data_IF_148869108190
#
_entry.id   IF_148869108190
#
_cell.length_a   1.000
_cell.length_b   1.000
_cell.length_c   1.000
_cell.angle_alpha   90.00
_cell.angle_beta   90.00
_cell.angle_gamma   90.00
#
_symmetry.space_group_name_H-M   'P 1'
#
loop_
_entity.id
_entity.type
_entity.pdbx_description
1 polymer ?
#
# COMPACT_ATOMS: atom_id res chain seq x y z
N UNK A 1 -5.01 3.45 14.95
CA UNK A 1 -5.30 4.61 13.87
C UNK A 1 -6.66 4.84 13.87
N UNK A 2 -7.83 4.05 13.54
CA UNK A 2 -9.58 4.26 13.41
C UNK A 2 -10.02 5.21 14.55
N UNK A 3 -9.39 5.26 16.18
CA UNK A 3 -9.70 5.75 17.20
C UNK A 3 -9.24 7.19 16.64
N UNK A 4 -8.11 7.29 16.30
CA UNK A 4 -7.56 8.84 15.91
C UNK A 4 -8.39 9.33 14.68
N UNK A 5 -8.75 8.98 14.05
CA UNK A 5 -9.42 9.07 13.02
C UNK A 5 -10.75 9.90 13.09
N UNK A 6 -11.62 9.35 14.10
CA UNK A 6 -12.80 9.09 14.95
C UNK A 6 -12.75 10.78 15.75
N UNK A 7 -11.33 10.62 16.26
CA UNK A 7 -11.11 12.19 16.88
C UNK A 7 -11.09 13.44 16.21
N UNK A 8 -10.40 13.26 14.97
CA UNK A 8 -10.54 14.42 13.89
C UNK A 8 -11.40 15.02 13.56
N UNK A 9 -12.42 13.89 13.54
CA UNK A 9 -14.13 14.49 13.30
C UNK A 9 -14.77 13.76 12.01
N UNK A 10 -15.62 14.43 11.53
CA UNK A 10 -16.14 14.03 9.94
C UNK A 10 -15.45 13.93 9.15
N UNK A 11 -15.35 12.62 8.03
CA UNK A 11 -14.92 12.48 6.38
C UNK A 11 -15.75 11.69 5.61
N UNK A 12 -15.56 12.23 4.41
CA UNK A 12 -16.27 11.69 3.28
C UNK A 12 -15.12 10.54 2.74
N UNK A 13 -13.31 10.95 2.92
CA UNK A 13 -12.72 10.17 1.76
C UNK A 13 -11.41 9.97 2.65
N UNK A 14 -10.96 8.63 2.99
CA UNK A 14 -9.77 8.25 3.83
C UNK A 14 -8.68 7.55 2.59
N UNK A 15 -7.77 8.69 2.79
CA UNK A 15 -6.59 8.36 1.07
C UNK A 15 -5.68 7.17 2.10
N UNK A 16 -5.24 5.90 1.90
CA UNK A 16 -3.70 5.55 2.41
C UNK A 16 -2.95 5.32 0.92
N UNK A 17 -2.11 4.73 1.34
CA UNK A 17 -0.92 3.78 0.58
C UNK A 17 -1.34 2.14 0.49
N UNK A 18 -1.18 1.95 -0.64
CA UNK A 18 -1.03 0.46 -0.89
C UNK A 18 -0.32 -0.51 0.21
N UNK A 19 0.66 0.00 0.60
CA UNK A 19 1.44 -1.01 1.63
C UNK A 19 2.68 -0.34 2.25
N UNK A 20 2.85 -1.35 3.17
CA UNK A 20 4.32 -0.71 3.30
C UNK A 20 5.21 -1.69 3.26
N UNK A 21 6.17 -1.28 2.83
CA UNK A 21 7.58 -1.82 2.11
C UNK A 21 8.40 -2.92 2.71
N UNK A 22 8.16 -2.82 4.63
CA UNK A 22 8.40 -3.64 5.34
C UNK A 22 7.99 -5.09 5.18
N UNK A 23 6.50 -4.65 6.51
CA UNK A 23 5.50 -5.67 6.16
C UNK A 23 4.91 -6.50 5.03
N UNK A 24 4.46 -5.51 3.73
CA UNK A 24 3.97 -6.03 2.50
C UNK A 24 2.87 -6.26 2.76
N UNK A 25 2.12 -6.71 3.69
CA UNK A 25 1.02 -7.54 3.75
C UNK A 25 -0.78 -6.10 3.41
N UNK A 26 -0.34 -5.42 3.29
CA UNK A 26 -1.84 -4.45 2.54
C UNK A 26 -2.34 -4.11 3.29
N UNK A 27 -2.53 -4.69 4.83
CA UNK A 27 -3.30 -4.92 5.47
C UNK A 27 -4.20 -3.64 6.71
N UNK A 28 -3.29 -2.41 6.81
CA UNK A 28 -3.38 -1.71 7.41
C UNK A 28 -4.60 -0.58 7.00
N UNK A 29 -4.71 0.03 6.31
CA UNK A 29 -5.68 0.57 5.41
C UNK A 29 -7.26 -0.67 5.79
N UNK A 30 -7.09 -1.51 4.84
CA UNK A 30 -8.41 -1.87 4.62
C UNK A 30 -9.23 -2.51 6.38
N UNK A 31 -8.54 -2.57 7.71
CA UNK A 31 -8.37 -2.82 8.98
C UNK A 31 -8.87 -1.65 9.03
N UNK A 32 -8.84 -0.44 9.07
CA UNK A 32 -9.08 0.95 9.44
C UNK A 32 -10.38 0.95 8.79
N UNK A 33 -10.77 0.47 7.64
CA UNK A 33 -12.12 0.74 6.82
C UNK A 33 -12.83 -0.12 7.54
N UNK A 34 -12.46 -1.37 7.73
CA UNK A 34 -13.27 -1.70 8.48
C UNK A 34 -13.70 -1.30 10.13
N UNK A 35 -12.77 -1.17 11.11
CA UNK A 35 -13.02 -0.47 12.02
C UNK A 35 -13.66 0.73 12.44
N UNK A 36 -14.00 1.41 10.83
CA UNK A 36 -15.01 2.87 10.63
C UNK A 36 -16.24 2.37 9.55
N UNK A 37 -16.40 1.27 9.50
CA UNK A 37 -17.39 0.98 9.49
C UNK A 37 -17.73 1.39 7.26
N UNK A 38 -16.40 2.22 6.82
CA UNK A 38 -16.20 2.73 5.60
C UNK A 38 -16.00 1.85 4.64
N UNK A 39 -16.62 2.44 3.37
CA UNK A 39 -16.21 1.29 2.00
C UNK A 39 -14.99 0.85 1.60
N UNK A 40 -13.90 0.04 1.87
CA UNK A 40 -12.88 -0.22 1.13
C UNK A 40 -12.43 -0.54 -0.60
N UNK A 41 -11.53 0.62 -0.97
CA UNK A 41 -11.40 1.12 -2.36
C UNK A 41 -9.68 0.51 -2.69
N UNK A 42 -9.18 -0.46 -2.38
CA UNK A 42 -8.32 -0.88 -2.51
C UNK A 42 -7.19 -0.90 -3.99
N UNK A 43 -5.91 -0.30 -3.89
CA UNK A 43 -5.51 -0.92 -5.24
C UNK A 43 -5.87 0.32 -6.45
N UNK A 44 -6.45 1.48 -5.49
CA UNK A 44 -7.10 2.52 -6.77
C UNK A 44 -6.07 3.47 -7.76
N UNK A 45 -6.51 3.41 -8.81
CA UNK A 45 -5.83 4.12 -9.96
C UNK A 45 -6.00 5.12 -10.38
N UNK A 46 -7.49 5.46 -10.21
CA UNK A 46 -7.78 7.11 -10.39
C UNK A 46 -9.04 6.74 -9.48
N UNK A 47 -9.89 7.83 -8.83
CA UNK A 47 -10.84 8.38 -8.27
C UNK A 47 -11.85 9.68 -8.75
N UNK A 48 -13.20 9.13 -8.88
CA UNK A 48 -13.94 10.26 -9.35
C UNK A 48 -15.04 10.41 -7.86
N UNK A 49 -15.29 11.82 -8.37
CA UNK A 49 -16.53 11.98 -7.19
C UNK A 49 -17.64 12.94 -8.05
N UNK A 50 -18.73 12.33 -7.97
CA UNK A 50 -20.04 12.81 -8.61
C UNK A 50 -21.21 12.63 -7.83
N UNK A 51 -21.39 13.88 -7.21
CA UNK A 51 -22.39 14.58 -6.54
C UNK A 51 -22.11 13.59 -4.94
N UNK A 52 -22.94 12.48 -4.64
CA UNK A 52 -22.70 11.76 -3.35
C UNK A 52 -21.97 10.39 -3.69
N UNK A 53 -21.63 10.33 -5.19
CA UNK A 53 -21.49 9.07 -5.49
C UNK A 53 -19.89 9.06 -5.84
N UNK A 54 -18.87 7.84 -5.66
CA UNK A 54 -17.34 7.92 -5.89
C UNK A 54 -17.63 6.85 -6.30
N UNK A 55 -17.02 7.08 -7.87
CA UNK A 55 -16.60 5.96 -8.39
C UNK A 55 -14.74 5.87 -9.01
N UNK A 56 -14.63 4.20 -8.33
CA UNK A 56 -12.76 4.41 -8.37
C UNK A 56 -12.08 3.12 -9.62
N UNK A 57 -11.39 3.67 -10.33
CA UNK A 57 -10.74 2.33 -10.74
C UNK A 57 -9.90 2.09 -9.72
N UNK A 58 -9.72 0.13 -9.95
CA UNK A 58 -8.78 -0.29 -9.17
C UNK A 58 -7.93 -1.66 -9.86
N UNK A 59 -6.45 -1.75 -9.78
CA UNK A 59 -5.91 -2.58 -10.28
C UNK A 59 -6.56 -3.89 -9.38
N UNK A 60 -6.67 -5.16 -10.57
CA UNK A 60 -6.36 -6.46 -10.12
C UNK A 60 -5.74 -7.06 -11.17
N UNK A 61 -5.35 -8.49 -10.39
CA UNK A 61 -4.65 -9.21 -11.36
C UNK A 61 -5.40 -9.37 -12.69
N UNK A 62 -6.29 -9.61 -12.98
CA UNK A 62 -7.02 -9.86 -14.92
C UNK A 62 -7.13 -8.43 -15.61
N UNK A 63 -7.21 -7.22 -15.00
CA UNK A 63 -6.86 -5.93 -15.48
C UNK A 63 -7.00 -4.60 -14.14
N UNK A 64 -8.54 -4.09 -15.23
CA UNK A 64 -8.88 -2.80 -14.55
C UNK A 64 -10.79 -3.46 -13.40
N UNK A 65 -11.16 -3.07 -12.38
CA UNK A 65 -12.18 -3.15 -12.39
C UNK A 65 -12.80 -1.79 -12.14
N UNK A 66 -14.04 -1.01 -12.52
CA UNK A 66 -14.64 0.45 -11.89
C UNK A 66 -16.02 -0.15 -10.92
N UNK A 67 -15.37 0.84 -9.83
CA UNK A 67 -16.63 0.64 -8.57
C UNK A 67 -17.20 1.68 -8.06
N UNK A 68 -18.26 1.65 -8.61
CA UNK A 68 -19.22 2.78 -8.05
C UNK A 68 -19.86 2.51 -6.59
N UNK A 69 -19.91 3.81 -5.64
CA UNK A 69 -20.27 3.10 -4.14
C UNK A 69 -20.77 4.75 -3.80
N UNK A 70 -20.77 5.00 -2.74
CA UNK A 70 -20.88 6.10 -1.77
C UNK A 70 -20.24 6.25 -0.65
N UNK A 71 -20.20 7.28 -0.07
CA UNK A 71 -19.16 8.00 1.27
C UNK A 71 -19.87 7.64 2.57
N UNK A 72 -18.84 7.60 3.43
CA UNK A 72 -17.55 7.09 3.87
C UNK A 72 -16.88 5.98 3.02
N UNK A 73 -15.65 6.40 2.14
CA UNK A 73 -15.13 5.66 1.66
C UNK A 73 -12.95 5.73 2.19
N UNK A 74 -12.72 4.76 2.03
CA UNK A 74 -11.39 4.50 2.14
C UNK A 74 -10.71 3.91 1.29
N UNK A 75 -9.51 4.52 0.49
CA UNK A 75 -8.93 4.30 -0.46
C UNK A 75 -7.48 4.40 -0.17
N UNK A 76 -6.91 2.71 -0.78
CA UNK A 76 -5.27 2.49 -0.82
C UNK A 76 -5.03 3.11 -2.41
N UNK A 77 -3.95 3.97 -2.73
CA UNK A 77 -3.68 4.17 -3.79
C UNK A 77 -2.42 3.53 -4.14
N UNK A 78 -2.04 3.55 -5.61
CA UNK A 78 -1.11 3.30 -6.14
C UNK A 78 -0.67 4.14 -6.24
N UNK A 79 1.16 3.76 -6.96
CA UNK A 79 2.63 5.29 -7.64
C UNK A 79 1.55 5.14 -8.64
N UNK A 80 0.49 4.39 -10.05
CA UNK A 80 0.60 5.01 -11.11
C UNK A 80 -0.79 6.32 -10.77
N UNK A 81 -1.64 6.11 -9.57
CA UNK A 81 -2.43 7.24 -9.03
C UNK A 81 -2.48 8.35 -9.77
N UNK A 82 -1.09 8.75 -9.42
CA UNK A 82 -0.61 10.25 -9.88
C UNK A 82 0.61 10.51 -10.03
N UNK A 83 1.05 11.90 -10.31
CA UNK A 83 2.64 12.22 -10.45
C UNK A 83 3.02 13.33 -8.96
N UNK A 84 3.42 12.46 -8.17
CA UNK A 84 3.69 13.17 -7.13
C UNK A 84 4.80 14.96 -7.66
N UNK A 85 3.83 15.76 -6.87
CA UNK A 85 4.71 17.14 -6.66
C UNK A 85 5.67 17.21 -6.36
N UNK A 86 7.03 17.84 -6.60
CA UNK A 86 8.34 18.22 -5.85
C UNK A 86 7.73 19.45 -5.06
N UNK A 87 8.40 19.50 -3.61
CA UNK A 87 8.08 20.86 -2.59
C UNK A 87 8.85 21.81 -3.49
N UNK A 88 8.12 22.92 -3.21
CA UNK A 88 8.63 24.20 -3.27
C UNK A 88 9.30 25.06 -2.52
N UNK A 89 10.31 25.95 -3.27
CA UNK A 89 11.09 26.48 -1.94
C UNK A 89 10.42 27.12 -0.62
N UNK A 90 9.13 27.84 -0.98
CA UNK A 90 8.17 28.33 -0.10
C UNK A 90 7.49 26.97 0.70
N UNK A 91 7.25 26.07 0.25
CA UNK A 91 6.84 25.15 0.69
C UNK A 91 7.67 24.48 1.72
N UNK A 92 8.68 23.89 1.69
CA UNK A 92 9.47 23.62 2.66
C UNK A 92 10.28 24.53 3.67
N UNK A 93 10.31 25.74 3.34
CA UNK A 93 10.69 26.81 4.65
C UNK A 93 8.87 26.80 5.61
N UNK A 94 7.40 26.89 4.45
CA UNK A 94 6.29 26.75 5.60
C UNK A 94 6.82 25.27 6.22
N UNK A 95 6.97 24.61 5.85
CA UNK A 95 6.60 23.12 6.86
C UNK A 95 7.68 23.25 8.05
N UNK A 96 8.52 24.05 7.94
CA UNK A 96 9.61 23.80 9.49
C UNK A 96 9.06 25.36 10.46
N UNK A 97 8.27 25.57 10.01
CA UNK A 97 6.62 26.59 10.93
C UNK A 97 5.74 26.24 11.03
N UNK A 98 5.16 25.35 10.59
CA UNK A 98 3.78 24.25 10.79
C UNK A 98 4.20 23.07 12.26
N UNK A 99 3.21 23.58 12.85
CA UNK A 99 3.02 22.78 14.37
C UNK A 99 2.47 21.16 13.66
N UNK A 100 2.63 20.68 14.48
CA UNK A 100 2.24 18.79 14.39
C UNK A 100 1.76 18.38 15.13
N UNK A 101 -0.19 18.74 15.17
CA UNK A 101 -0.81 18.39 16.13
C UNK A 101 -0.25 16.54 16.55
N UNK A 102 -0.52 16.70 18.11
CA UNK A 102 -0.35 15.46 18.51
C UNK A 102 -1.15 14.72 19.21
N UNK A 103 -1.73 13.20 18.98
CA UNK A 103 -2.70 12.78 19.81
C UNK A 103 -2.09 11.43 20.57
N UNK A 104 -2.59 11.23 21.83
CA UNK A 104 -1.81 10.51 22.66
C UNK A 104 -3.04 9.36 23.37
N UNK A 105 -2.46 8.65 23.66
CA UNK A 105 -3.50 7.72 24.59
C UNK A 105 -4.39 8.53 25.22
N UNK A 106 -4.30 9.10 26.08
CA UNK A 106 -5.00 9.66 27.04
C UNK A 106 -6.41 10.79 25.96
N UNK A 107 -6.29 11.19 24.98
CA UNK A 107 -7.10 11.66 23.56
C UNK A 107 -8.21 10.67 23.33
N UNK A 108 -7.87 9.29 23.15
CA UNK A 108 -8.53 8.80 22.76
C UNK A 108 -9.17 7.53 23.91
N UNK A 109 -10.24 8.44 24.72
CA UNK A 109 -11.23 7.14 25.87
C UNK A 109 -11.61 6.16 25.60
N UNK A 110 -12.12 5.70 24.17
CA UNK A 110 -12.80 4.71 23.69
C UNK A 110 -11.56 3.63 23.21
N UNK A 111 -10.39 3.15 23.60
CA UNK A 111 -9.14 3.18 22.81
C UNK A 111 -8.81 2.23 23.78
N UNK A 112 -8.79 0.78 23.39
CA UNK A 112 -8.83 -0.70 23.78
C UNK A 112 -7.50 -1.12 23.91
N UNK A 113 -6.82 -0.48 25.13
CA UNK A 113 -4.91 -0.88 24.99
C UNK A 113 -5.20 -2.32 24.85
N UNK A 114 -5.37 -3.11 25.49
CA UNK A 114 -5.12 -5.00 24.65
C UNK A 114 -5.12 -5.06 23.83
N UNK A 115 -5.52 -4.73 22.86
CA UNK A 115 -5.75 -4.42 21.46
C UNK A 115 -4.96 -3.72 20.55
N UNK A 116 -3.84 -3.38 21.23
CA UNK A 116 -3.10 -2.34 20.68
C UNK A 116 -1.63 -2.61 20.96
N UNK A 117 -0.67 -2.12 19.42
CA UNK A 117 0.88 -2.25 19.76
C UNK A 117 0.97 -3.70 20.01
N UNK A 118 2.15 -3.99 19.81
CA UNK A 118 2.64 -5.52 20.29
C UNK A 118 1.64 -6.66 20.90
N UNK A 119 1.18 -5.97 21.84
CA UNK A 119 0.06 -6.98 22.65
C UNK A 119 -1.09 -7.66 21.70
N UNK A 120 -1.76 -6.29 21.29
CA UNK A 120 -2.55 -6.67 20.42
C UNK A 120 -2.41 -6.82 19.02
N UNK A 121 -1.08 -7.43 18.61
CA UNK A 121 -0.87 -7.56 17.18
C UNK A 121 -0.83 -9.11 17.12
N UNK A 122 -1.42 -9.87 16.05
CA UNK A 122 -1.98 -11.81 16.16
C UNK A 122 -0.61 -12.07 15.25
N UNK A 123 0.59 -10.88 14.67
CA UNK A 123 1.99 -11.82 14.00
C UNK A 123 2.45 -10.98 14.96
N UNK A 124 3.83 -11.39 15.48
CA UNK A 124 5.17 -10.93 16.40
C UNK A 124 6.29 -11.27 15.38
N UNK A 125 7.47 -10.48 14.92
CA UNK A 125 8.78 -10.79 14.30
C UNK A 125 9.35 -11.89 15.28
N UNK A 126 9.66 -12.75 14.74
CA UNK A 126 10.32 -13.88 15.46
C UNK A 126 12.44 -13.85 15.11
N UNK A 127 12.16 -13.33 13.81
CA UNK A 127 13.69 -12.99 13.67
C UNK A 127 13.72 -12.21 12.25
N UNK A 128 14.97 -11.51 12.22
CA UNK A 128 15.20 -10.71 11.12
C UNK A 128 16.55 -11.29 10.48
N UNK A 129 17.05 -11.11 9.55
CA UNK A 129 18.27 -11.60 9.11
C UNK A 129 18.39 -10.40 7.80
N UNK A 130 19.41 -10.65 6.77
CA UNK A 130 19.83 -9.77 5.64
C UNK A 130 20.26 -11.12 4.61
N UNK A 131 19.16 -10.94 3.69
CA UNK A 131 19.37 -12.07 2.69
C UNK A 131 20.81 -12.66 1.79
N UNK A 132 21.31 -13.76 1.88
CA UNK A 132 22.46 -13.57 1.07
C UNK A 132 22.20 -14.13 -0.73
N UNK A 133 22.46 -12.78 -1.06
CA UNK A 133 22.37 -13.31 -2.20
C UNK A 133 23.38 -13.64 -3.14
N UNK A 134 22.83 -15.02 -3.30
CA UNK A 134 23.99 -16.02 -4.32
C UNK A 134 23.47 -16.01 -5.53
N UNK A 135 23.75 -15.02 -6.23
CA UNK A 135 23.71 -14.97 -7.71
C UNK A 135 24.32 -15.77 -8.55
N UNK A 136 24.29 -16.94 -9.06
CA UNK A 136 24.72 -17.77 -9.93
C UNK A 136 24.26 -17.64 -10.93
N UNK A 137 25.30 -16.22 -11.71
CA UNK A 137 24.93 -16.30 -13.05
C UNK A 137 25.81 -16.98 -13.87
N UNK A 138 24.61 -17.86 -15.38
CA UNK A 138 25.25 -19.09 -16.30
C UNK A 138 25.03 -18.49 -17.15
N UNK A 139 26.61 -18.20 -17.52
CA UNK A 139 26.69 -17.50 -19.52
C UNK A 139 26.10 -18.60 -20.38
N UNK A 140 24.99 -18.29 -21.04
CA UNK A 140 24.84 -19.13 -22.25
C UNK A 140 25.66 -18.79 -23.29
N UNK A 141 26.27 -19.88 -23.92
CA UNK A 141 27.28 -19.75 -24.68
C UNK A 141 26.43 -20.55 -26.32
N UNK A 142 26.73 -19.96 -27.34
CA UNK A 142 26.57 -20.44 -28.50
C UNK A 142 27.04 -19.92 -29.30
N UNK A 143 27.03 -20.51 -30.85
CA UNK A 143 27.81 -20.83 -32.35
C UNK A 143 26.76 -19.33 -33.19
N UNK A 144 25.51 -19.52 -32.49
CA UNK A 144 24.66 -18.66 -33.41
C UNK A 144 23.62 -18.35 -32.17
N UNK A 145 22.73 -16.88 -32.87
CA UNK A 145 22.27 -16.45 -31.89
C UNK A 145 20.55 -17.39 -31.74
N UNK A 146 20.68 -18.21 -32.56
CA UNK A 146 19.57 -19.15 -32.42
C UNK A 146 19.98 -20.29 -31.52
N UNK A 147 21.10 -20.56 -31.69
CA UNK A 147 21.51 -21.58 -30.59
C UNK A 147 21.55 -21.01 -29.00
N UNK A 148 22.28 -19.66 -29.07
CA UNK A 148 22.01 -18.86 -27.81
C UNK A 148 20.26 -19.10 -27.45
N UNK A 149 19.64 -18.74 -27.71
CA UNK A 149 18.06 -18.59 -27.60
C UNK A 149 17.68 -20.33 -27.48
N UNK A 150 17.70 -21.15 -27.82
CA UNK A 150 17.76 -22.11 -27.74
C UNK A 150 18.43 -23.00 -26.13
N UNK A 151 19.57 -22.65 -26.18
CA UNK A 151 20.01 -23.37 -25.05
C UNK A 151 19.16 -22.67 -23.60
N UNK A 152 19.22 -21.10 -23.80
CA UNK A 152 18.57 -20.09 -22.85
C UNK A 152 17.44 -20.94 -21.97
N UNK A 153 16.32 -21.36 -23.37
CA UNK A 153 15.31 -22.11 -23.26
C UNK A 153 15.41 -23.54 -22.46
N UNK A 154 16.17 -24.03 -22.75
CA UNK A 154 16.48 -25.25 -22.35
C UNK A 154 17.01 -25.29 -20.94
N UNK A 155 17.75 -24.10 -20.46
CA UNK A 155 18.29 -23.63 -18.95
C UNK A 155 16.85 -22.85 -17.94
N UNK A 156 15.98 -22.48 -18.69
CA UNK A 156 15.24 -22.07 -18.35
C UNK A 156 13.88 -22.92 -17.68
N UNK A 157 13.81 -24.00 -18.68
CA UNK A 157 12.46 -25.59 -18.79
C UNK A 157 13.45 -26.42 -17.86
N UNK A 158 14.80 -26.19 -17.49
CA UNK A 158 15.56 -27.29 -16.29
C UNK A 158 15.37 -26.48 -15.15
N UNK A 159 15.36 -25.45 -15.08
CA UNK A 159 15.36 -24.43 -13.72
C UNK A 159 13.53 -24.40 -13.48
N UNK A 160 12.28 -25.13 -13.90
CA UNK A 160 11.29 -24.92 -13.95
C UNK A 160 10.82 -23.46 -14.00
N UNK A 161 11.24 -22.81 -14.85
CA UNK A 161 11.05 -21.12 -14.62
C UNK A 161 9.95 -21.01 -16.01
N UNK A 162 9.64 -22.25 -16.84
CA UNK A 162 9.02 -22.18 -18.12
C UNK A 162 8.35 -23.53 -18.20
#
# INVERSE_FOLDING_TARGET
LSQAIKKLGAYDVILGGKQAIDGDTGQTAPSIAEHLGATRLTYVLSLKVEGDKVIAERQVEEGVEIIETRFPVLCTATKESNKPRYATVKGVMRSFRTEIGQITLADLPDADTTKMGLKGSPTKVKATFTPKRTANCVNIEGVSPVEIADNLIGKLVEAKVL
#
